data_IF_822698180961
#
_entry.id   IF_822698180961
#
_cell.length_a   1.000
_cell.length_b   1.000
_cell.length_c   1.000
_cell.angle_alpha   90.00
_cell.angle_beta   90.00
_cell.angle_gamma   90.00
#
_symmetry.space_group_name_H-M   'P 1'
#
loop_
_entity.id
_entity.type
_entity.pdbx_description
1 polymer ?
#
# COMPACT_ATOMS: atom_id res chain seq x y z
N UNK A 1 -5.64 4.44 -6.56
CA UNK A 1 -7.03 4.52 -5.36
C UNK A 1 -8.53 5.05 -6.21
N UNK A 2 -8.91 4.48 -7.01
CA UNK A 2 -10.35 4.82 -7.79
C UNK A 2 -11.03 3.77 -7.37
N UNK A 3 -12.12 4.75 -7.23
CA UNK A 3 -13.41 3.57 -6.36
C UNK A 3 -14.00 2.28 -6.93
N UNK A 4 -14.20 2.53 -8.61
CA UNK A 4 -15.21 2.13 -9.01
C UNK A 4 -16.63 2.86 -9.37
N UNK A 5 -16.59 4.17 -8.33
CA UNK A 5 -18.22 4.39 -7.94
C UNK A 5 -18.20 5.99 -8.83
N UNK A 6 -17.46 6.38 -9.00
CA UNK A 6 -16.90 7.61 -10.17
C UNK A 6 -17.62 7.65 -11.23
N UNK A 7 -18.11 8.20 -11.81
CA UNK A 7 -18.29 8.29 -12.90
C UNK A 7 -17.86 9.49 -13.68
N UNK A 8 -17.32 9.01 -15.19
CA UNK A 8 -16.96 9.88 -16.49
C UNK A 8 -17.99 11.02 -16.93
N UNK A 9 -17.87 12.23 -18.10
CA UNK A 9 -18.58 13.17 -18.63
C UNK A 9 -19.45 12.29 -19.12
N UNK A 10 -19.57 11.23 -20.02
CA UNK A 10 -20.42 10.41 -20.42
C UNK A 10 -21.79 9.69 -19.45
N UNK A 11 -21.18 9.70 -18.21
CA UNK A 11 -21.94 9.08 -17.43
C UNK A 11 -21.60 7.50 -16.97
N UNK A 12 -20.34 7.46 -17.62
CA UNK A 12 -19.90 5.70 -17.69
C UNK A 12 -18.94 5.37 -16.03
N UNK A 13 -19.19 4.06 -15.99
CA UNK A 13 -18.28 3.45 -14.49
C UNK A 13 -16.79 3.93 -14.68
N UNK A 14 -16.21 4.57 -13.84
CA UNK A 14 -14.70 4.55 -13.77
C UNK A 14 -14.15 2.92 -13.26
N UNK A 15 -13.87 2.54 -13.95
CA UNK A 15 -13.32 0.63 -13.31
C UNK A 15 -12.55 1.39 -11.62
N UNK A 16 -12.88 0.35 -10.70
CA UNK A 16 -11.98 0.27 -9.46
C UNK A 16 -10.14 0.08 -9.64
N UNK A 17 -9.39 0.98 -9.00
CA UNK A 17 -8.34 0.79 -9.71
C UNK A 17 -7.18 1.57 -7.89
N UNK A 18 -6.84 0.40 -7.05
CA UNK A 18 -6.82 0.11 -5.99
C UNK A 18 -5.31 -0.57 -5.10
N UNK A 19 -4.64 0.15 -4.24
CA UNK A 19 -3.80 -0.91 -3.89
C UNK A 19 -4.87 -2.08 -2.96
N UNK A 20 -4.48 -3.09 -2.92
CA UNK A 20 -5.05 -4.56 -2.42
C UNK A 20 -4.22 -4.83 -1.39
N UNK A 21 -2.60 -4.77 -1.45
CA UNK A 21 -2.38 -5.44 -0.42
C UNK A 21 -0.67 -4.99 0.33
N UNK A 22 -0.41 -4.02 1.40
CA UNK A 22 0.85 -3.59 1.58
C UNK A 22 1.57 -4.35 2.60
N UNK A 23 2.66 -4.68 2.19
CA UNK A 23 3.33 -5.59 3.31
C UNK A 23 4.69 -4.82 3.93
N UNK A 24 4.95 -4.33 4.99
CA UNK A 24 6.11 -4.36 5.70
C UNK A 24 7.29 -5.25 6.43
N UNK A 25 7.95 -5.22 5.96
CA UNK A 25 9.39 -6.11 6.55
C UNK A 25 10.65 -5.27 7.37
N UNK A 26 11.24 -5.95 8.18
CA UNK A 26 12.21 -5.77 9.04
C UNK A 26 13.03 -7.04 9.07
N UNK A 27 14.54 -6.10 8.08
CA UNK A 27 15.38 -7.75 7.62
C UNK A 27 15.22 -8.43 7.15
N UNK A 28 13.89 -8.42 6.16
CA UNK A 28 13.09 -9.64 5.24
C UNK A 28 12.20 -10.54 6.15
N UNK A 29 11.65 -9.93 7.42
CA UNK A 29 10.69 -10.91 8.06
C UNK A 29 9.73 -9.93 8.01
N UNK A 30 8.44 -10.03 7.48
CA UNK A 30 7.17 -9.69 7.56
C UNK A 30 7.06 -9.57 9.12
N UNK A 31 6.49 -8.14 8.90
CA UNK A 31 5.78 -8.13 10.55
C UNK A 31 4.50 -6.93 10.32
N UNK A 32 3.93 -6.43 9.02
CA UNK A 32 2.38 -6.53 8.86
C UNK A 32 2.13 -6.56 7.58
N UNK A 33 1.31 -6.91 7.30
CA UNK A 33 0.54 -7.23 6.01
C UNK A 33 -1.04 -6.20 6.17
N UNK A 34 -1.45 -5.57 5.80
CA UNK A 34 -2.37 -4.62 5.47
C UNK A 34 -2.92 -4.43 4.51
N UNK A 35 -4.20 -5.52 4.41
CA UNK A 35 -5.37 -5.64 2.95
C UNK A 35 -6.54 -4.42 2.96
N UNK A 36 -6.23 -3.49 1.34
CA UNK A 36 -6.78 -2.52 1.47
C UNK A 36 -7.89 -2.79 0.44
N UNK A 37 -8.90 -1.71 0.40
CA UNK A 37 -9.94 -1.98 -0.36
C UNK A 37 -10.18 -0.35 -1.12
N UNK A 38 -11.10 -0.66 -2.06
CA UNK A 38 -11.46 0.92 -3.03
C UNK A 38 -11.59 2.58 -1.71
N UNK A 39 -11.96 1.63 -0.38
CA UNK A 39 -12.73 2.97 0.25
C UNK A 39 -11.56 3.19 0.60
N UNK A 40 -10.28 3.04 0.55
CA UNK A 40 -8.97 3.93 1.08
C UNK A 40 -8.94 5.03 -0.19
N UNK A 41 -8.51 6.25 0.58
CA UNK A 41 -8.55 7.45 0.05
C UNK A 41 -7.45 7.65 -0.68
N UNK A 42 -7.82 8.27 -1.37
CA UNK A 42 -6.15 9.05 -2.57
C UNK A 42 -5.06 9.22 -1.98
N UNK A 43 -4.04 8.78 -2.44
CA UNK A 43 -2.19 9.06 -2.08
C UNK A 43 -2.58 8.63 -0.40
N UNK A 44 -2.69 7.32 -0.34
CA UNK A 44 -2.87 6.85 1.51
C UNK A 44 -1.51 7.21 2.05
N UNK A 45 -1.95 7.50 3.04
CA UNK A 45 -0.37 7.77 4.31
C UNK A 45 -1.31 6.78 5.51
N UNK A 46 0.40 5.55 5.25
CA UNK A 46 0.11 4.69 6.24
C UNK A 46 1.45 4.83 7.66
N UNK A 47 0.92 5.16 8.66
CA UNK A 47 1.63 4.86 9.81
C UNK A 47 1.87 3.74 10.80
N UNK A 48 2.82 3.21 11.16
CA UNK A 48 2.98 2.15 12.22
C UNK A 48 4.29 2.47 12.87
N UNK A 49 4.45 1.74 14.05
CA UNK A 49 5.39 1.72 15.18
C UNK A 49 6.16 0.60 14.95
N UNK A 50 7.82 0.49 14.88
CA UNK A 50 8.58 -0.92 14.84
C UNK A 50 9.08 -1.35 16.20
N UNK A 51 8.41 -2.52 16.39
CA UNK A 51 9.43 -2.49 17.74
C UNK A 51 10.25 -3.09 17.58
N UNK A 52 11.50 -2.73 18.84
CA UNK A 52 12.61 -3.64 18.85
C UNK A 52 13.44 -2.87 17.83
N UNK A 53 13.81 -1.61 17.31
CA UNK A 53 13.61 -1.25 15.97
C UNK A 53 15.52 -0.35 16.19
N UNK A 54 16.73 -1.40 15.76
CA UNK A 54 17.70 -0.47 16.20
C UNK A 54 18.67 0.10 14.66
N UNK A 55 19.90 0.83 15.23
CA UNK A 55 20.47 1.24 13.72
C UNK A 55 20.83 0.00 12.87
N UNK A 56 21.11 0.23 11.69
CA UNK A 56 21.08 -0.72 10.74
C UNK A 56 20.25 -2.04 10.26
N UNK A 57 18.92 -2.10 11.03
CA UNK A 57 17.54 -2.70 10.51
C UNK A 57 17.63 -2.13 9.30
N UNK A 58 17.23 -2.82 8.07
CA UNK A 58 16.69 -2.34 7.07
C UNK A 58 15.31 -2.40 7.33
N UNK A 59 13.99 -1.51 7.26
CA UNK A 59 12.76 -1.37 7.29
C UNK A 59 12.49 -1.38 5.14
N UNK A 60 11.71 -2.39 4.54
CA UNK A 60 11.19 -2.59 3.43
C UNK A 60 9.59 -2.17 3.56
N UNK A 61 8.91 -1.32 2.81
CA UNK A 61 7.58 -1.02 2.36
C UNK A 61 7.53 -1.54 1.35
N UNK A 62 6.62 -2.24 0.27
CA UNK A 62 6.25 -2.86 -0.43
C UNK A 62 4.50 -3.22 -0.87
N UNK A 63 3.68 -2.67 -2.23
CA UNK A 63 2.54 -2.84 -1.96
C UNK A 63 2.40 -3.29 -3.62
N UNK A 64 0.78 -4.01 -3.67
CA UNK A 64 0.46 -4.40 -4.68
C UNK A 64 -1.19 -3.95 -5.18
N UNK A 65 -1.11 -3.43 -6.08
CA UNK A 65 -2.37 -2.95 -6.61
C UNK A 65 -3.37 -4.25 -7.10
N UNK A 66 -4.62 -3.76 -7.47
CA UNK A 66 -5.73 -4.87 -8.10
C UNK A 66 -5.48 -5.12 -9.41
N UNK A 67 -5.07 -4.24 -10.18
CA UNK A 67 -4.30 -4.68 -11.79
C UNK A 67 -2.82 -5.28 -11.86
N UNK A 68 -2.55 -5.69 -10.50
CA UNK A 68 -1.40 -6.48 -10.47
C UNK A 68 0.62 -5.81 -10.55
N UNK A 69 0.11 -4.40 -10.54
CA UNK A 69 1.47 -3.25 -10.41
C UNK A 69 1.90 -3.55 -8.81
N UNK A 70 3.12 -3.22 -9.27
CA UNK A 70 3.85 -3.15 -7.86
C UNK A 70 5.00 -2.28 -7.63
N UNK A 71 4.89 -2.06 -6.14
CA UNK A 71 6.04 -1.08 -6.05
C UNK A 71 6.55 -1.16 -4.23
N UNK A 72 7.87 -0.51 -4.56
CA UNK A 72 8.27 -0.94 -3.46
C UNK A 72 9.76 0.47 -3.02
N UNK A 73 9.90 0.78 -1.54
CA UNK A 73 10.95 1.33 -1.07
C UNK A 73 11.28 0.97 0.26
N UNK A 74 12.47 1.08 0.57
CA UNK A 74 13.51 0.64 2.01
C UNK A 74 14.30 2.06 2.72
N UNK A 75 14.25 1.71 3.67
CA UNK A 75 14.94 2.29 4.49
C UNK A 75 16.03 1.59 5.67
N UNK A 76 17.65 2.03 5.40
CA UNK A 76 18.44 1.56 6.92
C UNK A 76 18.00 2.60 7.81
N UNK A 77 17.61 1.90 9.10
CA UNK A 77 17.79 2.48 10.43
C UNK A 77 19.43 2.94 10.90
#
# INVERSE_FOLDING_TARGET
>A
METGVRKDLDGNKIPAHYIETVSCTKNGEVFITADWGASVSKDPYFGFVVNNAKEGDVIEVSWKDNLGNTSSGDLTL
#
